data_IF_322740563855
#
_entry.id   IF_322740563855
#
_cell.length_a   1.000
_cell.length_b   1.000
_cell.length_c   1.000
_cell.angle_alpha   90.00
_cell.angle_beta   90.00
_cell.angle_gamma   90.00
#
_symmetry.space_group_name_H-M   'P 1'
#
loop_
_entity.id
_entity.type
_entity.pdbx_description
1 polymer ?
#
# COMPACT_ATOMS: atom_id res chain seq x y z
N UNK A 1 50.81 45.95 63.91
CA UNK A 1 49.58 46.08 63.39
C UNK A 1 49.06 44.63 62.25
N UNK A 2 48.23 44.04 63.26
CA UNK A 2 47.84 43.10 62.70
C UNK A 2 46.97 42.97 61.12
N UNK A 3 47.19 42.51 59.99
CA UNK A 3 46.21 42.33 58.79
C UNK A 3 45.72 41.17 58.62
N UNK A 4 44.27 41.50 58.65
CA UNK A 4 43.42 41.09 57.74
C UNK A 4 43.34 39.77 57.00
N UNK A 5 42.24 39.04 57.75
CA UNK A 5 41.18 38.20 57.09
C UNK A 5 40.50 38.40 55.59
N UNK A 6 40.40 37.02 54.95
CA UNK A 6 39.63 36.85 54.31
C UNK A 6 39.13 35.36 54.01
N UNK A 7 37.90 34.99 54.61
CA UNK A 7 37.21 33.99 53.86
C UNK A 7 36.65 34.07 52.43
N UNK A 8 36.97 33.23 51.46
CA UNK A 8 36.54 32.92 50.36
C UNK A 8 35.40 31.79 50.70
N UNK A 9 33.59 32.17 50.46
CA UNK A 9 32.86 31.56 50.26
C UNK A 9 32.48 31.09 48.48
N UNK A 10 32.52 30.05 48.05
CA UNK A 10 32.19 29.12 46.99
C UNK A 10 31.05 28.97 46.96
N UNK A 11 29.96 29.58 46.37
CA UNK A 11 28.40 28.84 46.05
C UNK A 11 28.79 28.10 45.01
N UNK A 12 27.70 26.74 44.99
CA UNK A 12 27.83 25.84 43.66
C UNK A 12 26.20 26.05 43.24
N UNK A 13 26.42 26.19 41.85
CA UNK A 13 24.86 26.50 41.57
C UNK A 13 24.79 25.11 40.84
N UNK A 14 23.98 24.38 41.01
CA UNK A 14 23.42 23.08 40.52
C UNK A 14 22.25 23.49 39.59
N UNK A 15 22.64 23.37 38.07
CA UNK A 15 21.96 23.40 36.79
C UNK A 15 20.82 22.25 36.82
N UNK A 16 19.39 22.51 37.29
CA UNK A 16 18.58 20.84 36.60
C UNK A 16 18.46 21.20 35.54
N UNK A 17 18.66 20.11 34.41
CA UNK A 17 18.68 19.56 33.24
C UNK A 17 17.40 18.67 32.97
N UNK A 18 15.94 19.82 33.12
CA UNK A 18 14.82 18.83 32.43
C UNK A 18 14.86 17.98 31.46
N UNK A 19 15.12 16.82 30.96
CA UNK A 19 15.08 16.14 29.61
C UNK A 19 13.50 16.42 29.07
N UNK A 20 13.76 17.11 28.27
CA UNK A 20 12.41 17.10 27.27
C UNK A 20 12.08 15.71 26.58
N UNK A 21 11.55 14.69 27.21
CA UNK A 21 10.86 13.50 26.64
C UNK A 21 9.47 14.05 25.37
N UNK A 22 10.45 13.88 24.52
CA UNK A 22 9.25 14.11 23.01
C UNK A 22 8.23 13.16 23.24
N UNK A 23 6.79 13.45 23.12
CA UNK A 23 5.55 12.14 22.80
C UNK A 23 6.26 11.50 21.52
N UNK A 24 6.46 10.10 21.63
CA UNK A 24 6.64 9.37 20.73
C UNK A 24 5.17 9.24 19.73
N UNK A 25 5.23 10.10 19.11
CA UNK A 25 4.02 10.16 17.84
C UNK A 25 3.88 8.42 18.02
N UNK A 26 3.33 7.55 18.22
CA UNK A 26 3.29 6.49 17.55
C UNK A 26 3.08 6.18 16.15
N UNK A 27 4.27 5.91 15.14
CA UNK A 27 3.68 5.97 14.25
C UNK A 27 2.88 4.98 13.67
N UNK A 28 1.51 5.10 13.79
CA UNK A 28 0.47 3.84 13.52
C UNK A 28 0.72 3.25 12.30
N UNK A 29 0.75 1.92 12.16
CA UNK A 29 1.43 0.86 11.71
C UNK A 29 0.59 0.90 10.66
N UNK A 30 0.57 1.74 9.02
CA UNK A 30 -0.11 1.30 8.38
C UNK A 30 -0.63 -0.36 7.81
N UNK A 31 -1.78 -0.65 7.53
CA UNK A 31 -2.32 -2.33 7.67
C UNK A 31 -1.83 -2.18 5.80
N UNK A 32 -1.17 -3.69 5.67
CA UNK A 32 -1.23 -3.74 4.19
C UNK A 32 -2.31 -5.37 3.90
N UNK A 33 -3.34 -4.59 3.04
CA UNK A 33 -3.76 -5.72 2.43
C UNK A 33 -3.30 -6.56 1.03
N UNK A 34 -2.98 -7.71 0.51
CA UNK A 34 -2.52 -8.24 -0.36
C UNK A 34 -3.73 -8.72 -1.06
N UNK A 35 -3.29 -8.35 -2.41
CA UNK A 35 -4.90 -9.07 -3.68
C UNK A 35 -4.03 -9.64 -4.47
N UNK A 36 -4.69 -11.08 -4.69
CA UNK A 36 -4.37 -11.79 -6.34
C UNK A 36 -5.38 -12.15 -6.81
N UNK A 37 -5.16 -13.30 -7.73
CA UNK A 37 -5.61 -13.62 -8.69
C UNK A 37 -6.83 -14.00 -7.46
N UNK A 38 -7.26 -15.07 -6.91
CA UNK A 38 -8.07 -15.62 -6.12
C UNK A 38 -9.14 -14.61 -5.56
N UNK A 39 -8.82 -13.39 -5.46
CA UNK A 39 -9.22 -12.08 -4.69
C UNK A 39 -10.92 -12.21 -5.53
N UNK A 40 -10.65 -12.33 -6.46
CA UNK A 40 -12.08 -11.84 -7.43
C UNK A 40 -13.17 -11.96 -6.47
N UNK A 41 -13.79 -11.32 -6.67
CA UNK A 41 -15.26 -11.03 -6.40
C UNK A 41 -15.69 -10.98 -5.04
N UNK A 42 -14.12 -10.44 -4.20
CA UNK A 42 -13.93 -10.21 -2.16
C UNK A 42 -14.84 -8.86 -2.44
N UNK A 43 -15.50 -8.80 -1.47
CA UNK A 43 -15.64 -7.28 -0.84
C UNK A 43 -14.60 -7.11 0.56
N UNK A 44 -14.01 -5.92 0.41
CA UNK A 44 -13.29 -5.45 1.81
C UNK A 44 -13.67 -4.33 2.34
N UNK A 45 -13.73 -4.27 3.74
CA UNK A 45 -13.80 -3.07 4.82
C UNK A 45 -12.73 -2.45 5.59
N UNK A 46 -11.99 -1.50 4.93
CA UNK A 46 -10.70 -0.95 5.03
C UNK A 46 -10.90 0.19 6.08
N UNK A 47 -10.26 0.73 6.72
CA UNK A 47 -9.77 2.11 7.50
C UNK A 47 -9.12 3.26 6.24
N UNK A 48 -10.11 4.45 6.46
CA UNK A 48 -8.48 5.35 5.59
C UNK A 48 -7.28 5.42 5.92
N UNK A 49 -6.18 5.51 5.39
CA UNK A 49 -5.23 5.55 5.56
C UNK A 49 -3.79 4.11 4.99
N UNK A 50 -5.16 2.81 5.46
CA UNK A 50 -4.69 1.47 4.59
C UNK A 50 -4.00 1.13 3.28
N UNK A 51 -3.29 0.68 3.17
CA UNK A 51 -2.58 0.11 1.85
C UNK A 51 -3.12 -1.22 1.38
N UNK A 52 -2.87 -1.17 -0.21
CA UNK A 52 -3.58 -2.04 -0.87
C UNK A 52 -2.29 -2.78 -1.71
N UNK A 53 -2.06 -3.85 -1.61
CA UNK A 53 -1.01 -4.11 -2.81
C UNK A 53 -1.73 -5.28 -3.44
N UNK A 54 -2.10 -5.18 -4.69
CA UNK A 54 -2.35 -5.97 -5.88
C UNK A 54 -1.34 -6.33 -6.80
N UNK A 55 -0.98 -8.18 -6.52
CA UNK A 55 -0.17 -8.71 -7.58
C UNK A 55 -0.66 -9.93 -8.15
N UNK A 56 -1.28 -9.81 -9.41
CA UNK A 56 -1.92 -10.56 -10.28
C UNK A 56 -0.93 -11.20 -11.18
N UNK A 57 -1.11 -12.87 -10.89
CA UNK A 57 -0.10 -13.57 -11.84
C UNK A 57 -0.46 -13.86 -13.18
N UNK A 58 -0.05 -14.58 -14.40
CA UNK A 58 -0.47 -14.66 -15.88
C UNK A 58 -1.26 -16.20 -15.50
N UNK A 59 -1.94 -15.94 -16.11
CA UNK A 59 -2.40 -17.76 -15.72
C UNK A 59 -2.41 -18.45 -17.28
N UNK A 60 -1.13 -20.03 -17.28
CA UNK A 60 -1.18 -20.48 -17.76
C UNK A 60 -1.93 -21.26 -18.66
N UNK A 61 -2.32 -21.51 -19.87
CA UNK A 61 -3.53 -22.99 -19.88
C UNK A 61 -2.73 -23.83 -21.26
N UNK A 62 -3.51 -24.14 -21.75
CA UNK A 62 -2.79 -26.06 -22.60
C UNK A 62 -3.09 -24.96 -24.29
N UNK A 63 -1.98 -24.04 -24.31
CA UNK A 63 -1.49 -23.80 -25.66
C UNK A 63 -2.04 -22.16 -25.70
N UNK A 64 -2.20 -21.42 -24.48
CA UNK A 64 -2.99 -19.94 -24.51
C UNK A 64 -1.54 -19.62 -23.18
N UNK A 65 -1.87 -17.93 -22.82
CA UNK A 65 -1.49 -17.67 -21.83
C UNK A 65 -2.55 -16.68 -21.41
N UNK A 66 -3.14 -16.52 -20.19
CA UNK A 66 -3.85 -15.05 -20.09
C UNK A 66 -2.87 -14.17 -19.64
N UNK A 67 -2.88 -13.03 -19.63
CA UNK A 67 -2.17 -11.75 -19.03
C UNK A 67 -2.84 -10.42 -18.89
N UNK A 68 -2.76 -9.91 -17.45
CA UNK A 68 -3.30 -9.12 -16.95
C UNK A 68 -2.78 -7.76 -17.88
N UNK A 69 -3.85 -6.83 -17.53
CA UNK A 69 -3.99 -5.14 -17.51
C UNK A 69 -3.57 -4.80 -16.08
N UNK A 70 -2.95 -3.67 -16.06
CA UNK A 70 -2.62 -2.77 -15.10
C UNK A 70 -3.81 -2.62 -14.00
N UNK A 71 -3.86 -2.94 -12.31
CA UNK A 71 -5.35 -2.71 -11.84
C UNK A 71 -5.39 -1.25 -11.78
N UNK A 72 -7.01 -0.68 -11.86
CA UNK A 72 -7.78 0.79 -11.86
C UNK A 72 -8.51 0.55 -10.92
N UNK A 73 -8.89 1.66 -10.22
CA UNK A 73 -10.15 2.20 -9.30
C UNK A 73 -11.09 3.06 -9.93
N UNK A 74 -11.95 2.67 -9.62
CA UNK A 74 -13.61 3.39 -9.76
C UNK A 74 -13.57 4.86 -9.41
N UNK A 75 -13.18 4.89 -8.29
CA UNK A 75 -13.40 6.29 -7.70
C UNK A 75 -11.95 6.82 -6.90
N UNK A 76 -11.22 7.84 -7.42
CA UNK A 76 -10.11 8.58 -6.99
C UNK A 76 -10.17 9.04 -5.84
N UNK A 77 -11.41 9.37 -5.06
CA UNK A 77 -11.53 10.42 -3.91
C UNK A 77 -11.79 9.26 -2.73
N UNK A 78 -12.04 8.10 -3.48
CA UNK A 78 -11.68 6.62 -2.02
C UNK A 78 -11.01 6.07 -2.27
N UNK A 79 -9.68 5.64 -3.78
CA UNK A 79 -8.83 4.97 -3.54
C UNK A 79 -7.88 5.72 -4.63
N UNK A 80 -6.75 5.93 -4.31
CA UNK A 80 -5.75 6.32 -5.10
C UNK A 80 -4.64 5.23 -5.42
N UNK A 81 -4.55 5.06 -6.76
CA UNK A 81 -3.44 4.22 -7.04
C UNK A 81 -2.17 4.80 -7.03
N UNK A 82 -1.10 4.76 -6.23
CA UNK A 82 0.31 5.16 -6.36
C UNK A 82 1.14 4.55 -7.04
N UNK A 83 1.39 3.25 -7.58
CA UNK A 83 2.09 2.76 -8.80
C UNK A 83 1.28 1.79 -9.40
N UNK A 84 1.54 1.36 -10.26
CA UNK A 84 0.75 0.25 -11.06
C UNK A 84 1.50 0.05 -12.60
N UNK A 85 1.69 -1.57 -12.64
CA UNK A 85 2.50 -1.63 -14.03
C UNK A 85 2.16 -3.35 -14.70
N UNK A 86 1.88 -3.61 -15.92
CA UNK A 86 2.09 -4.33 -16.35
C UNK A 86 3.48 -5.53 -16.15
N UNK A 87 3.49 -6.56 -15.75
CA UNK A 87 5.13 -7.32 -15.32
C UNK A 87 5.22 -7.96 -16.91
N UNK A 88 6.88 -8.46 -17.58
CA UNK A 88 7.12 -8.80 -18.45
C UNK A 88 6.46 -10.55 -18.64
N UNK A 89 6.37 -11.31 -17.56
CA UNK A 89 5.76 -12.62 -17.46
C UNK A 89 4.41 -12.59 -18.16
N UNK A 90 3.60 -11.08 -17.98
CA UNK A 90 1.92 -11.04 -18.36
C UNK A 90 1.01 -10.45 -17.49
N UNK A 91 1.88 -11.09 -16.68
CA UNK A 91 0.99 -10.60 -15.13
C UNK A 91 0.73 -8.83 -14.89
N UNK A 92 0.21 -8.82 -13.56
CA UNK A 92 0.40 -7.27 -13.12
C UNK A 92 -0.03 -6.61 -11.90
N UNK A 93 0.98 -5.44 -11.70
CA UNK A 93 0.90 -5.02 -9.98
C UNK A 93 0.52 -3.70 -9.53
N UNK A 94 -0.04 -2.99 -8.74
CA UNK A 94 -0.46 -1.95 -8.67
C UNK A 94 -0.44 -1.89 -6.84
N UNK A 95 -0.11 -0.81 -6.28
CA UNK A 95 -0.01 -0.17 -4.98
C UNK A 95 -0.87 0.75 -4.88
N UNK A 96 -2.11 0.48 -3.65
CA UNK A 96 -3.22 1.54 -3.65
C UNK A 96 -3.68 1.68 -1.97
N UNK A 97 -3.85 3.30 -1.95
CA UNK A 97 -3.93 3.98 -0.73
C UNK A 97 -5.49 3.95 -0.75
N UNK A 98 -6.28 4.27 0.66
CA UNK A 98 -6.89 4.45 1.05
C UNK A 98 -7.27 5.62 1.29
N UNK A 99 -8.00 6.70 0.42
CA UNK A 99 -7.84 8.07 0.66
C UNK A 99 -9.06 8.82 1.56
N UNK A 100 -10.38 8.31 1.60
CA UNK A 100 -11.17 8.82 1.84
C UNK A 100 -12.50 7.60 2.23
N UNK A 101 -13.11 8.04 2.44
CA UNK A 101 -14.87 7.03 3.14
C UNK A 101 -15.57 7.00 1.44
N UNK A 102 -16.19 5.92 1.74
CA UNK A 102 -16.82 5.58 0.45
C UNK A 102 -16.62 4.25 -0.38
N UNK A 103 -17.19 3.79 -1.15
CA UNK A 103 -17.05 2.86 -1.90
C UNK A 103 -16.21 3.05 -3.37
N UNK A 104 -15.53 1.64 -3.57
CA UNK A 104 -14.46 1.64 -4.86
C UNK A 104 -14.23 0.47 -5.34
N UNK A 105 -14.42 0.61 -6.49
CA UNK A 105 -14.17 -1.23 -7.38
C UNK A 105 -12.12 -0.52 -7.60
N UNK A 106 -12.22 -1.49 -7.50
CA UNK A 106 -10.57 -2.42 -7.84
C UNK A 106 -10.47 -3.55 -9.44
N UNK A 107 -10.42 -3.01 -10.50
CA UNK A 107 -10.23 -3.82 -11.49
C UNK A 107 -9.12 -4.32 -12.34
N UNK A 108 -9.10 -5.38 -13.05
CA UNK A 108 -7.86 -5.72 -13.92
C UNK A 108 -8.63 -6.63 -15.32
N UNK A 109 -8.29 -6.51 -16.12
CA UNK A 109 -8.61 -7.63 -17.25
C UNK A 109 -7.84 -8.38 -17.65
N UNK A 110 -8.47 -9.27 -17.70
CA UNK A 110 -7.37 -10.31 -18.39
C UNK A 110 -7.64 -11.16 -19.86
N UNK A 111 -6.59 -10.90 -20.96
CA UNK A 111 -7.02 -11.35 -22.38
C UNK A 111 -6.02 -12.81 -22.55
N UNK A 112 -6.73 -13.36 -23.58
CA UNK A 112 -6.07 -14.97 -24.40
C UNK A 112 -5.06 -14.06 -25.23
N UNK A 113 -3.62 -14.54 -25.43
CA UNK A 113 -2.81 -14.79 -26.06
C UNK A 113 -2.72 -16.44 -26.08
N UNK A 114 -2.62 -16.44 -28.22
CA UNK A 114 -2.19 -17.93 -28.11
C UNK A 114 -0.45 -18.29 -27.86
N UNK A 115 -0.14 -19.44 -27.28
CA UNK A 115 1.43 -19.76 -27.03
C UNK A 115 1.80 -21.19 -27.97
N UNK A 116 1.12 -21.60 -28.83
CA UNK A 116 1.20 -22.34 -29.77
C UNK A 116 0.37 -22.66 -31.33
N UNK A 117 1.03 -22.91 -32.33
CA UNK A 117 0.78 -22.68 -33.63
C UNK A 117 -1.00 -23.28 -33.35
N UNK A 118 -1.62 -23.02 -34.43
CA UNK A 118 -3.38 -23.17 -34.36
C UNK A 118 -4.00 -23.13 -33.13
N UNK A 119 -3.57 -23.04 -32.16
CA UNK A 119 -4.64 -22.52 -31.13
C UNK A 119 -4.97 -20.87 -31.12
N UNK A 120 -6.39 -21.39 -31.16
CA UNK A 120 -7.15 -20.14 -30.91
C UNK A 120 -7.62 -19.65 -29.28
N UNK A 121 -7.05 -18.20 -29.09
CA UNK A 121 -7.74 -17.66 -28.25
C UNK A 121 -9.64 -17.45 -28.68
N UNK A 122 -10.38 -17.42 -27.72
CA UNK A 122 -11.83 -17.06 -27.89
C UNK A 122 -10.93 -15.54 -27.32
N UNK A 123 -12.31 -14.82 -28.39
CA UNK A 123 -11.96 -13.42 -28.15
C UNK A 123 -13.14 -13.04 -26.71
N UNK A 124 -12.29 -13.68 -25.36
CA UNK A 124 -12.95 -13.38 -24.67
C UNK A 124 -12.12 -12.11 -23.22
N UNK A 125 -12.47 -11.16 -23.03
CA UNK A 125 -12.08 -10.94 -21.77
C UNK A 125 -12.89 -10.81 -20.32
N UNK A 126 -12.29 -11.05 -19.20
CA UNK A 126 -12.33 -12.14 -18.20
C UNK A 126 -11.87 -10.28 -17.42
N UNK A 127 -12.97 -10.32 -16.59
CA UNK A 127 -12.85 -8.79 -15.37
C UNK A 127 -12.66 -9.74 -14.34
N UNK A 128 -11.13 -9.23 -13.63
CA UNK A 128 -11.12 -9.32 -12.30
C UNK A 128 -11.38 -8.04 -11.22
N UNK A 129 -12.29 -8.27 -10.16
CA UNK A 129 -12.95 -7.34 -9.42
C UNK A 129 -12.86 -7.55 -7.80
N UNK A 130 -12.12 -6.23 -7.25
CA UNK A 130 -12.32 -6.32 -5.62
C UNK A 130 -13.32 -5.40 -5.31
N UNK A 131 -14.10 -5.16 -4.37
CA UNK A 131 -15.01 -3.88 -3.93
C UNK A 131 -14.23 -3.74 -2.43
N UNK A 132 -13.81 -2.41 -2.68
CA UNK A 132 -13.88 -1.84 -1.31
C UNK A 132 -14.88 -1.29 -0.33
N UNK A 133 -14.94 -0.95 0.67
CA UNK A 133 -15.68 -0.13 1.77
C UNK A 133 -14.77 0.79 2.44
N UNK A 134 -14.46 1.87 1.84
CA UNK A 134 -13.70 2.42 3.14
C UNK A 134 -14.62 3.52 3.77
N UNK A 135 -13.90 3.71 5.19
CA UNK A 135 -14.57 4.41 6.46
C UNK A 135 -13.63 5.01 7.68
#
# INVERSE_FOLDING_TARGET
MLGRTLLALTALTTALVIPSAAPDADAAVLATTSLTNTSHGRTLNLPTGDQISVRLRPIQGNGEKWTWSTPVVSSADVLTRTEGHETPDGGATADIRVDGPGQSDITAQRTCTSTRPQHRCRHLTFQWRVTVNAH
#
